data_IF_761363929119
#
_entry.id   IF_761363929119
#
_cell.length_a   1.000
_cell.length_b   1.000
_cell.length_c   1.000
_cell.angle_alpha   90.00
_cell.angle_beta   90.00
_cell.angle_gamma   90.00
#
_symmetry.space_group_name_H-M   'P 1'
#
loop_
_entity.id
_entity.type
_entity.pdbx_description
1 polymer ?
#
# COMPACT_ATOMS: atom_id res chain seq x y z
N UNK A 1 -0.19 2.88 -15.38
CA UNK A 1 -0.54 2.97 -13.81
C UNK A 1 -0.93 3.26 -12.98
N UNK A 2 -2.58 3.52 -12.72
CA UNK A 2 -2.79 4.63 -11.34
C UNK A 2 -2.04 3.74 -9.98
N UNK A 3 -1.36 4.62 -9.57
CA UNK A 3 -1.32 3.85 -7.68
C UNK A 3 -2.39 5.36 -6.72
N UNK A 4 -2.95 4.56 -5.76
CA UNK A 4 -4.01 5.11 -5.25
C UNK A 4 -3.93 4.71 -4.14
N UNK A 5 -4.61 5.54 -2.87
CA UNK A 5 -4.86 5.48 -1.51
C UNK A 5 -5.37 6.02 -0.94
N UNK A 6 -6.34 5.09 -0.41
CA UNK A 6 -7.65 5.82 0.47
C UNK A 6 -7.62 5.58 2.09
N UNK A 7 -8.12 6.81 2.83
CA UNK A 7 -7.81 6.93 4.43
C UNK A 7 -9.51 7.67 4.69
N UNK A 8 -9.93 7.02 5.64
CA UNK A 8 -11.08 7.72 5.93
C UNK A 8 -10.89 9.28 6.67
N UNK A 9 -11.71 9.86 6.81
CA UNK A 9 -11.86 11.17 7.53
C UNK A 9 -12.90 10.98 8.37
N UNK A 10 -12.98 10.66 9.93
CA UNK A 10 -14.21 10.47 10.48
C UNK A 10 -14.73 12.05 10.86
N UNK A 11 -13.93 13.22 10.59
CA UNK A 11 -14.69 14.17 10.87
C UNK A 11 -15.24 15.13 9.87
N UNK A 12 -14.82 14.10 8.95
CA UNK A 12 -15.73 15.22 7.11
C UNK A 12 -16.74 15.12 7.39
N UNK A 13 -17.80 16.37 6.79
CA UNK A 13 -18.64 16.11 5.92
C UNK A 13 -19.45 15.05 5.62
N UNK A 14 -20.97 14.34 5.99
CA UNK A 14 -21.44 13.63 4.96
C UNK A 14 -21.27 13.56 3.52
N UNK A 15 -21.01 12.40 2.83
CA UNK A 15 -20.66 12.43 1.33
C UNK A 15 -19.04 12.67 1.19
N UNK A 16 -18.43 13.29 2.11
CA UNK A 16 -17.17 13.30 1.90
C UNK A 16 -16.15 13.10 2.59
N UNK A 17 -16.70 11.73 3.29
CA UNK A 17 -15.45 10.91 4.91
C UNK A 17 -14.92 10.51 3.90
N UNK A 18 -14.42 9.98 2.72
CA UNK A 18 -13.06 9.12 2.08
C UNK A 18 -11.93 10.40 1.67
N UNK A 19 -10.71 10.29 1.95
CA UNK A 19 -10.08 11.20 1.49
C UNK A 19 -9.57 10.26 0.38
N UNK A 20 -9.32 10.55 -0.83
CA UNK A 20 -8.50 9.42 -1.91
C UNK A 20 -7.38 10.17 -2.80
N UNK A 21 -6.06 9.56 -2.34
CA UNK A 21 -5.15 10.11 -3.02
C UNK A 21 -4.76 9.38 -4.61
N UNK A 22 -3.77 9.69 -5.59
CA UNK A 22 -3.88 8.98 -6.55
C UNK A 22 -2.40 9.58 -7.30
N UNK A 23 -1.78 9.01 -7.98
CA UNK A 23 -0.62 9.73 -8.74
C UNK A 23 -0.88 10.29 -10.37
N UNK A 24 -0.78 11.23 -11.02
CA UNK A 24 -0.61 11.63 -11.85
C UNK A 24 0.69 11.36 -13.12
N UNK A 25 0.64 11.47 -14.49
CA UNK A 25 1.67 11.01 -15.08
C UNK A 25 2.34 12.59 -15.12
N UNK A 26 2.03 14.14 -14.31
CA UNK A 26 2.93 14.86 -13.98
C UNK A 26 3.84 13.95 -12.94
N UNK A 27 3.92 12.80 -12.39
CA UNK A 27 4.77 13.28 -11.13
C UNK A 27 3.92 13.24 -9.81
N UNK A 28 2.58 14.00 -9.87
CA UNK A 28 2.10 14.91 -8.96
C UNK A 28 1.12 13.79 -8.29
N UNK A 29 0.93 14.32 -6.74
CA UNK A 29 -0.74 13.76 -5.96
C UNK A 29 -1.36 14.58 -6.74
N UNK A 30 -2.57 13.91 -6.97
CA UNK A 30 -4.22 14.10 -6.99
C UNK A 30 -4.88 14.02 -5.49
N UNK A 31 -5.79 14.74 -5.67
CA UNK A 31 -6.22 14.50 -3.99
C UNK A 31 -8.62 14.45 -4.89
N UNK A 32 -8.99 13.73 -3.88
CA UNK A 32 -10.28 13.93 -4.06
C UNK A 32 -11.12 13.36 -2.75
N UNK A 33 -12.17 14.15 -2.54
CA UNK A 33 -13.36 13.58 -1.76
C UNK A 33 -14.20 12.81 -2.72
N UNK A 34 -14.55 11.66 -1.66
CA UNK A 34 -15.22 10.49 -2.47
C UNK A 34 -16.16 10.20 -1.15
N UNK A 35 -17.60 9.39 -1.46
CA UNK A 35 -19.12 9.74 -0.58
C UNK A 35 -18.69 8.79 -0.09
N UNK A 36 -19.33 7.97 1.08
CA UNK A 36 -18.95 7.01 2.19
C UNK A 36 -20.33 6.34 1.95
N UNK A 37 -21.33 7.03 1.14
CA UNK A 37 -22.62 6.28 0.84
C UNK A 37 -22.97 5.89 -0.37
N UNK A 38 -22.19 6.35 -1.04
CA UNK A 38 -23.01 6.27 -2.96
C UNK A 38 -21.49 5.72 -3.80
N UNK A 39 -21.51 4.47 -4.16
CA UNK A 39 -20.64 4.05 -4.91
C UNK A 39 -20.53 4.97 -6.49
N UNK A 40 -21.68 5.64 -7.07
CA UNK A 40 -21.64 6.73 -8.11
C UNK A 40 -21.65 7.85 -8.02
N UNK A 41 -20.59 8.39 -6.64
CA UNK A 41 -20.26 9.54 -6.49
C UNK A 41 -19.87 10.22 -7.23
N UNK A 42 -20.49 11.76 -7.47
CA UNK A 42 -19.93 12.51 -8.45
C UNK A 42 -18.94 13.22 -8.05
N UNK A 43 -17.19 12.73 -8.18
CA UNK A 43 -16.24 13.56 -7.92
C UNK A 43 -16.08 14.91 -7.07
N UNK A 44 -16.56 14.26 -5.61
CA UNK A 44 -17.27 15.52 -4.65
C UNK A 44 -15.26 16.44 -4.75
N UNK A 45 -15.33 17.52 -5.16
CA UNK A 45 -14.25 18.17 -5.80
C UNK A 45 -12.77 17.41 -5.71
N UNK A 46 -12.43 17.85 -7.03
CA UNK A 46 -10.98 16.98 -7.42
C UNK A 46 -9.99 17.91 -7.29
N UNK A 47 -9.18 17.70 -7.02
CA UNK A 47 -7.79 19.05 -6.69
C UNK A 47 -6.59 18.06 -7.33
N UNK A 48 -6.07 18.44 -8.39
CA UNK A 48 -4.55 17.83 -9.11
C UNK A 48 -4.17 19.40 -9.53
N UNK A 49 -2.93 19.06 -9.60
CA UNK A 49 -2.36 20.71 -10.11
C UNK A 49 -2.63 20.87 -11.42
N UNK A 50 -2.60 21.93 -11.47
CA UNK A 50 -2.97 22.94 -12.59
C UNK A 50 -2.13 22.27 -13.84
N UNK A 51 -2.39 23.00 -15.21
CA UNK A 51 -1.93 22.60 -16.21
C UNK A 51 -0.31 23.46 -16.51
N UNK A 52 0.16 24.29 -15.59
CA UNK A 52 1.30 25.35 -15.71
C UNK A 52 2.01 25.01 -13.91
N UNK A 53 1.29 23.95 -13.56
CA UNK A 53 2.20 23.48 -12.35
C UNK A 53 3.73 22.98 -12.61
N UNK A 54 5.03 23.18 -11.82
CA UNK A 54 5.71 22.46 -11.68
C UNK A 54 5.47 20.43 -12.17
N UNK A 55 6.28 19.92 -12.42
CA UNK A 55 6.57 18.56 -12.24
C UNK A 55 7.11 18.25 -10.85
N UNK A 56 6.34 17.49 -10.10
CA UNK A 56 6.06 16.45 -9.65
C UNK A 56 7.49 15.52 -9.25
N UNK A 57 7.22 14.75 -8.02
CA UNK A 57 8.88 14.14 -7.85
C UNK A 57 7.80 12.47 -7.46
N UNK A 58 6.88 12.47 -7.21
CA UNK A 58 6.50 10.82 -7.03
C UNK A 58 7.23 9.52 -8.55
N UNK A 59 7.51 9.19 -8.04
CA UNK A 59 8.14 7.78 -9.20
C UNK A 59 6.01 6.95 -9.71
N UNK A 60 6.24 7.42 -11.00
CA UNK A 60 4.90 7.36 -11.62
C UNK A 60 4.32 5.60 -11.43
N UNK A 61 5.71 4.29 -10.93
CA UNK A 61 5.32 3.00 -10.79
C UNK A 61 5.03 2.89 -9.43
N UNK A 62 4.95 4.06 -8.58
CA UNK A 62 5.04 3.84 -7.18
C UNK A 62 3.69 3.63 -6.54
N UNK A 63 3.51 2.48 -5.83
CA UNK A 63 2.29 2.27 -4.93
C UNK A 63 2.21 3.93 -4.34
N UNK A 64 1.35 4.17 -4.03
CA UNK A 64 1.10 4.93 -2.64
C UNK A 64 0.25 4.05 -1.64
N UNK A 65 0.46 4.67 -0.15
CA UNK A 65 0.65 4.68 0.74
C UNK A 65 -0.11 5.12 1.98
N UNK A 66 -1.28 5.17 2.91
CA UNK A 66 -1.58 6.22 3.72
C UNK A 66 -1.93 5.53 4.97
N UNK A 67 -1.89 6.45 6.30
CA UNK A 67 -2.21 6.16 7.70
C UNK A 67 -2.62 7.51 8.41
N UNK A 68 -2.94 7.32 9.27
CA UNK A 68 -3.37 8.14 10.20
C UNK A 68 -2.31 8.59 11.38
N UNK A 69 -1.72 9.04 11.70
CA UNK A 69 -0.82 9.58 13.07
C UNK A 69 -1.05 10.92 13.65
N UNK A 70 -1.45 10.32 14.67
CA UNK A 70 -2.88 11.67 15.60
C UNK A 70 -3.75 12.42 15.13
N UNK A 71 -4.59 11.45 14.43
CA UNK A 71 -5.85 12.08 13.53
C UNK A 71 -4.98 12.92 12.46
N UNK A 72 -3.81 13.28 12.13
CA UNK A 72 -3.64 13.72 10.60
C UNK A 72 -2.86 12.28 9.75
N UNK A 73 -3.93 12.94 8.56
CA UNK A 73 -3.34 11.93 7.76
C UNK A 73 -2.11 11.53 7.25
N UNK A 74 -1.66 10.66 6.86
CA UNK A 74 0.30 11.11 6.54
C UNK A 74 0.14 10.04 5.02
N UNK A 75 0.54 10.20 3.75
CA UNK A 75 0.50 9.83 2.98
C UNK A 75 2.08 9.60 1.65
N UNK A 76 2.37 8.95 1.85
CA UNK A 76 3.92 7.93 1.29
C UNK A 76 3.79 7.52 -0.31
N UNK A 77 5.19 8.01 -0.92
CA UNK A 77 4.90 6.85 -1.84
C UNK A 77 6.56 6.88 -1.95
N UNK A 78 7.30 6.17 -3.32
CA UNK A 78 8.62 6.16 -3.85
C UNK A 78 9.04 7.38 -4.54
N UNK A 79 9.96 8.58 -4.45
CA UNK A 79 9.98 9.48 -5.03
C UNK A 79 11.24 9.53 -5.30
N UNK A 80 11.97 10.14 -6.89
CA UNK A 80 12.95 10.67 -7.15
C UNK A 80 13.49 11.42 -6.63
N UNK A 81 15.17 11.17 -6.41
CA UNK A 81 16.28 11.84 -5.60
C UNK A 81 16.48 13.39 -6.45
N UNK A 82 16.63 14.43 -5.49
CA UNK A 82 17.09 15.86 -6.16
C UNK A 82 18.02 15.22 -7.52
N UNK A 83 18.17 16.30 -8.27
CA UNK A 83 19.47 15.96 -8.93
C UNK A 83 20.94 16.06 -8.77
N UNK A 84 21.06 17.12 -7.81
CA UNK A 84 22.27 17.41 -7.14
C UNK A 84 22.62 16.56 -6.08
N UNK A 85 21.45 15.47 -6.09
CA UNK A 85 22.24 14.34 -4.80
C UNK A 85 22.07 13.35 -5.80
N UNK A 86 21.61 12.87 -7.27
CA UNK A 86 21.66 11.81 -7.87
C UNK A 86 23.33 11.89 -7.89
N UNK A 87 24.21 12.77 -8.42
CA UNK A 87 25.81 13.18 -8.59
C UNK A 87 26.18 12.62 -7.70
N UNK A 88 25.94 13.08 -6.37
CA UNK A 88 26.73 12.98 -5.05
C UNK A 88 27.17 11.56 -4.49
N UNK A 89 26.28 10.42 -5.29
CA UNK A 89 25.83 9.40 -4.78
C UNK A 89 26.86 8.59 -5.97
N UNK A 90 27.86 7.36 -5.30
CA UNK A 90 27.81 6.22 -5.66
C UNK A 90 26.98 5.50 -6.53
N UNK A 91 26.28 5.81 -7.77
CA UNK A 91 24.98 4.91 -8.31
C UNK A 91 24.29 5.11 -7.55
N UNK A 92 24.09 5.43 -6.54
CA UNK A 92 23.05 4.73 -5.18
C UNK A 92 23.19 5.18 -4.17
N UNK A 93 23.01 6.47 -4.06
CA UNK A 93 22.75 7.71 -2.95
C UNK A 93 24.03 7.59 -1.60
N UNK A 94 24.94 7.33 -1.61
CA UNK A 94 25.99 7.15 -0.40
C UNK A 94 27.28 8.23 -1.07
N UNK A 95 27.94 8.84 -0.33
CA UNK A 95 29.40 9.75 -0.67
C UNK A 95 29.88 9.31 -1.02
N UNK A 96 30.20 9.95 -2.41
CA UNK A 96 31.30 9.50 -3.63
C UNK A 96 32.50 8.89 -3.09
N UNK A 97 33.06 8.52 -1.60
CA UNK A 97 34.04 7.96 -1.28
C UNK A 97 34.10 6.45 -0.37
N UNK A 98 33.04 6.02 -0.46
CA UNK A 98 32.80 4.61 -0.09
C UNK A 98 32.90 3.89 -1.07
N UNK A 99 33.98 3.10 -1.22
CA UNK A 99 34.77 1.92 -1.76
C UNK A 99 33.94 0.46 -2.20
N UNK A 100 32.83 0.20 -1.34
CA UNK A 100 31.97 -0.30 -1.28
C UNK A 100 30.58 -0.20 -1.50
N UNK A 101 30.03 0.28 -2.47
CA UNK A 101 28.60 0.36 -2.71
C UNK A 101 27.88 -0.92 -3.12
N UNK A 102 27.07 -1.67 -1.98
CA UNK A 102 26.55 -2.63 -1.94
C UNK A 102 24.79 -2.47 -3.06
N UNK A 103 25.05 -1.94 -4.28
CA UNK A 103 23.52 -1.45 -4.26
C UNK A 103 23.39 -3.14 -5.47
N UNK A 104 21.87 -3.05 -5.51
CA UNK A 104 21.56 -4.16 -6.60
C UNK A 104 21.45 -3.66 -7.89
N UNK A 105 22.51 -4.70 -8.77
CA UNK A 105 22.68 -4.15 -10.23
C UNK A 105 21.35 -3.94 -11.26
N UNK A 106 21.34 -2.56 -11.83
CA UNK A 106 20.80 -2.01 -12.71
C UNK A 106 19.48 -1.28 -11.84
N UNK A 107 19.75 -0.91 -10.51
CA UNK A 107 19.11 -0.10 -9.63
C UNK A 107 19.46 1.26 -9.55
N UNK A 108 18.62 2.19 -9.86
CA UNK A 108 18.37 3.63 -9.34
C UNK A 108 18.35 3.96 -8.05
N UNK A 109 19.30 5.07 -7.58
CA UNK A 109 18.81 6.08 -6.82
C UNK A 109 17.23 5.96 -5.95
N UNK A 110 16.73 5.75 -5.32
CA UNK A 110 15.11 6.60 -4.66
C UNK A 110 15.33 7.23 -3.23
N UNK A 111 13.97 7.40 -3.29
CA UNK A 111 13.45 8.38 -1.57
C UNK A 111 12.40 7.41 -1.36
N UNK A 112 12.00 6.53 -0.19
CA UNK A 112 10.61 6.71 0.23
C UNK A 112 10.17 7.95 0.86
N UNK A 113 9.59 8.83 1.06
CA UNK A 113 8.81 10.21 0.86
C UNK A 113 7.67 9.94 1.91
N UNK A 114 7.15 11.24 2.70
CA UNK A 114 5.60 11.43 3.29
C UNK A 114 5.93 12.81 2.43
N UNK A 115 4.79 12.68 1.59
CA UNK A 115 3.92 13.23 0.12
C UNK A 115 3.19 14.22 0.79
N UNK A 116 2.54 14.03 2.08
CA UNK A 116 1.52 14.73 2.54
C UNK A 116 1.30 14.67 3.78
N UNK A 117 1.07 15.69 4.45
CA UNK A 117 1.11 17.08 4.04
C UNK A 117 2.19 17.97 3.75
N UNK A 118 3.45 17.41 4.08
CA UNK A 118 4.58 17.89 3.43
C UNK A 118 5.50 17.22 2.94
N UNK A 119 6.01 17.64 2.11
CA UNK A 119 7.28 16.61 1.42
C UNK A 119 8.47 16.63 2.61
N UNK A 120 8.95 15.15 2.70
CA UNK A 120 9.93 14.33 3.78
C UNK A 120 10.42 13.69 3.72
N UNK A 121 11.27 12.99 2.78
CA UNK A 121 12.59 12.08 3.34
C UNK A 121 12.13 11.23 4.47
N UNK A 122 12.34 10.34 3.80
CA UNK A 122 12.05 8.79 5.22
C UNK A 122 13.30 8.27 4.84
N UNK A 123 13.36 7.68 4.22
CA UNK A 123 14.40 7.06 4.05
C UNK A 123 14.71 7.35 2.22
N UNK A 124 16.37 6.55 2.57
CA UNK A 124 16.60 6.05 0.85
C UNK A 124 16.50 4.41 0.47
N UNK A 125 16.26 4.26 -0.72
CA UNK A 125 15.73 2.53 -1.43
C UNK A 125 16.53 2.80 -2.51
N UNK A 126 15.77 1.63 -3.09
CA UNK A 126 16.25 1.92 -4.74
C UNK A 126 15.26 1.05 -5.90
N UNK A 127 15.11 1.67 -7.13
CA UNK A 127 14.43 1.18 -7.98
C UNK A 127 13.80 -0.57 -8.16
N UNK A 128 14.36 -1.14 -7.26
CA UNK A 128 14.04 -2.56 -7.45
C UNK A 128 12.75 -3.19 -7.13
N UNK A 129 12.00 -2.67 -6.33
CA UNK A 129 10.83 -2.35 -6.09
C UNK A 129 10.10 -1.37 -5.68
N UNK A 130 8.70 -1.04 -6.43
CA UNK A 130 8.16 0.49 -6.17
C UNK A 130 7.00 -0.03 -4.87
N UNK A 131 6.97 -0.82 -4.48
CA UNK A 131 6.15 -1.55 -3.67
C UNK A 131 5.88 -1.15 -1.80
N UNK A 132 4.91 0.00 -1.84
CA UNK A 132 4.91 0.20 -0.13
C UNK A 132 3.53 -0.04 0.42
N UNK A 133 3.39 -0.13 1.77
CA UNK A 133 2.63 0.11 2.39
C UNK A 133 2.35 0.68 3.95
N UNK A 134 1.57 1.40 4.54
CA UNK A 134 1.69 1.90 6.06
C UNK A 134 1.07 1.50 6.48
N UNK A 135 1.07 1.44 7.83
CA UNK A 135 0.02 1.46 9.05
C UNK A 135 0.37 2.02 10.38
N UNK A 136 -0.70 1.78 11.22
CA UNK A 136 -0.31 2.95 12.38
C UNK A 136 -0.88 2.62 13.53
N UNK A 137 -0.71 2.92 14.69
CA UNK A 137 -1.11 2.55 15.47
C UNK A 137 -1.84 4.26 16.56
N UNK A 138 -2.24 4.58 17.66
CA UNK A 138 -2.62 5.08 18.35
C UNK A 138 -1.40 6.72 18.16
N UNK A 139 0.01 5.99 18.23
CA UNK A 139 1.21 6.25 18.74
C UNK A 139 2.11 6.60 17.91
N UNK A 140 2.47 5.71 16.79
CA UNK A 140 3.08 5.29 16.26
C UNK A 140 2.95 4.90 14.66
N UNK A 141 3.61 5.27 13.47
CA UNK A 141 3.32 4.78 12.06
C UNK A 141 4.65 4.29 11.62
N UNK A 142 4.39 3.16 10.81
CA UNK A 142 5.37 2.77 10.26
C UNK A 142 5.57 2.31 8.76
N UNK A 143 6.27 2.30 7.90
CA UNK A 143 5.97 2.15 6.23
C UNK A 143 7.07 1.34 6.27
N UNK A 144 6.37 0.49 5.30
CA UNK A 144 7.22 -0.75 5.17
C UNK A 144 7.54 -0.68 3.54
N UNK A 145 8.28 -1.28 3.15
CA UNK A 145 9.08 -1.30 1.71
C UNK A 145 9.65 -2.27 1.18
N UNK A 146 9.72 -2.63 0.01
CA UNK A 146 10.69 -4.02 -0.45
C UNK A 146 12.22 -3.21 -0.51
N UNK A 147 13.21 -3.70 -0.67
CA UNK A 147 14.78 -3.72 -1.01
C UNK A 147 14.96 -5.12 -0.79
N UNK A 148 15.62 -5.06 -2.14
CA UNK A 148 16.70 -6.49 -2.36
C UNK A 148 18.41 -6.04 -0.94
N UNK A 149 18.20 -7.09 -0.43
CA UNK A 149 19.16 -7.09 0.77
C UNK A 149 20.82 -7.57 -0.07
N UNK A 150 21.58 -6.96 -0.17
CA UNK A 150 22.68 -6.99 -1.29
C UNK A 150 23.83 -8.39 0.18
N UNK A 151 23.25 -8.35 1.50
CA UNK A 151 24.17 -9.23 2.20
C UNK A 151 23.01 -10.69 2.37
N UNK A 152 22.01 -11.03 1.30
CA UNK A 152 21.20 -11.76 1.82
C UNK A 152 20.78 -12.15 0.24
N UNK A 153 22.13 -12.91 -0.55
CA UNK A 153 21.90 -13.30 -1.96
C UNK A 153 21.29 -12.39 -2.76
N UNK A 154 21.20 -11.46 -2.77
CA UNK A 154 20.31 -10.08 -3.63
C UNK A 154 18.77 -10.71 -3.08
N UNK A 155 18.44 -11.22 -2.72
CA UNK A 155 17.00 -11.83 -2.21
C UNK A 155 16.03 -10.33 -1.88
N UNK A 156 15.09 -10.49 -1.96
CA UNK A 156 14.19 -9.21 -1.49
C UNK A 156 13.86 -9.37 -0.03
N UNK A 157 13.60 -8.31 0.75
CA UNK A 157 13.39 -8.29 2.08
C UNK A 157 12.90 -7.36 2.49
N UNK A 158 11.70 -7.13 3.38
CA UNK A 158 10.99 -6.72 4.29
C UNK A 158 11.63 -5.60 4.99
N UNK A 159 11.56 -3.94 4.93
CA UNK A 159 12.31 -3.35 5.53
C UNK A 159 11.30 -2.10 6.16
N UNK A 160 11.34 -2.13 7.28
CA UNK A 160 10.80 -1.10 8.49
C UNK A 160 11.42 0.88 8.62
N UNK A 161 10.51 1.32 7.97
CA UNK A 161 10.98 2.96 8.35
C UNK A 161 10.03 3.32 8.78
N UNK A 162 10.70 4.48 9.71
CA UNK A 162 9.63 5.35 10.82
C UNK A 162 9.92 7.01 10.68
N UNK A 163 8.92 7.72 10.59
CA UNK A 163 9.19 8.93 10.50
C UNK A 163 9.82 9.57 12.23
N UNK A 164 11.30 9.99 11.81
CA UNK A 164 12.39 10.25 13.46
C UNK A 164 13.97 9.86 12.56
N UNK A 165 15.08 10.32 13.61
CA UNK A 165 15.95 9.80 13.06
C UNK A 165 16.43 8.39 13.13
N UNK A 166 15.88 7.77 12.95
CA UNK A 166 16.14 6.26 13.23
C UNK A 166 16.33 5.39 12.17
N UNK A 167 17.60 4.38 11.60
CA UNK A 167 17.64 3.61 10.83
C UNK A 167 16.86 2.68 10.41
N UNK A 168 16.56 1.98 9.01
CA UNK A 168 15.64 1.46 8.54
C UNK A 168 15.96 0.02 9.18
N UNK A 169 14.84 -0.63 9.25
CA UNK A 169 15.15 -2.26 10.32
C UNK A 169 14.57 -3.42 8.83
N UNK A 170 15.42 -4.17 8.85
CA UNK A 170 14.89 -5.16 8.06
C UNK A 170 14.47 -6.30 8.96
N UNK A 171 13.45 -7.33 8.33
CA UNK A 171 12.97 -7.96 8.66
C UNK A 171 13.73 -9.57 8.10
N UNK A 172 13.44 -10.72 9.01
CA UNK A 172 13.98 -12.13 8.26
C UNK A 172 12.62 -12.26 7.72
N UNK A 173 12.09 -12.74 6.78
CA UNK A 173 10.93 -13.36 6.36
C UNK A 173 11.03 -14.47 5.10
N UNK A 174 10.85 -15.40 5.16
CA UNK A 174 10.83 -16.29 3.88
C UNK A 174 11.10 -15.54 2.33
N UNK A 175 11.44 -16.30 1.37
CA UNK A 175 11.51 -15.14 0.40
C UNK A 175 10.15 -15.15 -0.36
N UNK A 176 10.36 -14.04 -0.83
CA UNK A 176 9.59 -12.67 -0.93
C UNK A 176 9.52 -13.24 -2.77
N UNK A 177 8.26 -13.18 -3.28
CA UNK A 177 8.31 -13.20 -4.49
C UNK A 177 8.46 -11.49 -5.29
N UNK A 178 9.10 -11.23 -6.13
CA UNK A 178 9.78 -10.52 -7.15
C UNK A 178 8.46 -9.47 -7.77
N UNK A 179 8.24 -8.87 -7.31
CA UNK A 179 7.06 -8.15 -7.49
C UNK A 179 5.55 -8.43 -6.62
N UNK A 180 5.88 -9.05 -5.91
CA UNK A 180 5.03 -9.08 -4.64
C UNK A 180 4.23 -7.41 -4.30
N UNK A 181 3.25 -6.79 -3.96
CA UNK A 181 2.37 -6.17 -3.43
C UNK A 181 2.92 -6.24 -1.99
N UNK A 182 3.14 -4.92 -1.10
CA UNK A 182 2.51 -5.19 0.57
C UNK A 182 1.18 -4.47 0.69
N UNK A 183 0.76 -5.18 1.26
CA UNK A 183 -0.46 -4.47 2.56
C UNK A 183 0.25 -4.50 4.12
N UNK A 184 -0.18 -3.44 4.63
CA UNK A 184 0.27 -3.34 6.60
C UNK A 184 -1.16 -3.00 7.00
N UNK A 185 -1.17 -3.56 8.49
CA UNK A 185 -2.24 -3.11 9.61
C UNK A 185 -1.90 -3.35 10.62
N UNK A 186 -2.12 -2.43 11.41
CA UNK A 186 -2.16 -2.71 13.42
C UNK A 186 -3.44 -3.32 13.65
N UNK A 187 -3.18 -4.39 14.28
CA UNK A 187 -4.00 -5.45 15.04
C UNK A 187 -4.36 -4.71 16.71
N UNK A 188 -5.53 -4.32 16.57
CA UNK A 188 -5.52 -3.42 18.24
C UNK A 188 -5.64 -4.86 19.29
N UNK A 189 -5.82 -6.19 19.04
CA UNK A 189 -6.25 -6.95 19.56
C UNK A 189 -5.23 -7.76 20.10
N UNK A 190 -4.19 -8.09 19.17
CA UNK A 190 -2.23 -8.56 19.05
C UNK A 190 -1.89 -7.85 19.81
N UNK A 191 -1.95 -6.48 19.49
CA UNK A 191 -0.65 -5.23 19.72
C UNK A 191 0.45 -5.17 18.88
N UNK A 192 0.06 -5.62 17.78
CA UNK A 192 1.40 -6.31 16.51
C UNK A 192 0.85 -5.33 15.12
N UNK A 193 2.09 -5.31 14.45
CA UNK A 193 2.15 -4.97 13.07
C UNK A 193 1.75 -6.22 12.62
N UNK A 194 0.85 -6.18 11.42
CA UNK A 194 0.97 -7.30 10.46
C UNK A 194 1.20 -6.44 9.17
N UNK A 195 1.95 -7.60 8.07
CA UNK A 195 2.74 -7.50 6.89
C UNK A 195 2.61 -8.49 6.15
N UNK A 196 1.23 -8.23 5.32
CA UNK A 196 1.22 -9.38 4.00
C UNK A 196 1.66 -9.02 2.91
N UNK A 197 2.07 -10.27 2.07
CA UNK A 197 3.14 -10.51 1.31
C UNK A 197 2.76 -11.74 0.34
N UNK A 198 3.64 -11.89 -1.06
CA UNK A 198 3.88 -13.61 -1.40
C UNK A 198 5.20 -13.96 -1.07
N UNK A 199 4.60 -15.10 -0.97
CA UNK A 199 5.93 -15.96 -0.88
C UNK A 199 6.41 -16.73 -2.72
N UNK A 200 7.87 -16.61 -2.71
CA UNK A 200 8.05 -17.54 -4.00
C UNK A 200 7.34 -19.15 -3.70
N UNK A 201 7.47 -19.49 -2.67
CA UNK A 201 6.80 -21.01 -2.62
C UNK A 201 4.91 -20.91 -2.73
N UNK A 202 4.71 -21.52 -3.62
CA UNK A 202 3.54 -22.01 -4.26
C UNK A 202 2.77 -20.29 -4.83
N UNK A 203 3.60 -19.27 -4.65
CA UNK A 203 3.38 -17.70 -4.80
C UNK A 203 1.81 -17.50 -3.81
N UNK A 204 1.91 -18.32 -2.84
CA UNK A 204 0.93 -18.04 -2.00
C UNK A 204 0.70 -16.44 -1.51
N UNK A 205 -0.09 -16.09 -0.42
CA UNK A 205 0.21 -14.95 0.12
C UNK A 205 0.54 -15.53 1.76
N UNK A 206 1.36 -14.52 2.34
CA UNK A 206 1.77 -14.87 3.71
C UNK A 206 1.72 -13.66 4.78
N UNK A 207 1.31 -14.06 5.96
CA UNK A 207 1.15 -12.94 6.93
C UNK A 207 2.25 -12.80 7.75
N UNK A 208 3.68 -11.78 7.91
CA UNK A 208 4.78 -11.73 8.71
C UNK A 208 4.41 -10.93 10.22
N UNK A 209 4.43 -11.32 11.33
CA UNK A 209 3.99 -10.65 12.53
C UNK A 209 4.91 -10.38 13.50
N UNK A 210 4.98 -8.63 13.39
CA UNK A 210 6.18 -8.35 13.97
C UNK A 210 7.04 -8.75 14.86
N UNK A 211 7.67 -9.17 15.21
CA UNK A 211 8.55 -10.34 16.23
C UNK A 211 7.57 -11.24 16.79
N UNK A 212 6.95 -11.93 15.47
CA UNK A 212 6.28 -13.66 15.88
C UNK A 212 6.40 -14.28 14.71
N UNK A 213 5.46 -14.70 14.29
CA UNK A 213 5.51 -15.43 13.03
C UNK A 213 5.00 -15.46 11.65
N UNK A 214 5.73 -15.84 10.75
CA UNK A 214 5.41 -15.72 8.80
C UNK A 214 4.88 -16.95 8.41
N UNK A 215 3.80 -17.01 8.52
CA UNK A 215 3.07 -18.12 8.29
C UNK A 215 2.03 -17.90 6.07
N UNK A 216 1.62 -19.13 6.11
CA UNK A 216 0.77 -18.50 4.86
C UNK A 216 -0.78 -18.41 5.48
N UNK A 217 -1.42 -17.28 4.49
CA UNK A 217 -2.92 -17.57 4.58
C UNK A 217 -3.88 -18.71 3.85
N UNK A 218 -3.37 -18.96 3.90
CA UNK A 218 -4.01 -20.88 2.94
C UNK A 218 -5.28 -20.75 2.60
N UNK A 219 -6.35 -19.56 3.40
CA UNK A 219 -7.44 -19.30 2.88
C UNK A 219 -7.30 -18.58 1.84
N UNK A 220 -6.39 -17.82 1.08
CA UNK A 220 -6.62 -17.06 0.21
C UNK A 220 -5.78 -17.71 -1.23
N UNK A 221 -6.95 -18.80 -1.61
CA UNK A 221 -6.18 -20.01 -2.44
C UNK A 221 -6.38 -19.49 -3.80
N UNK A 222 -7.32 -18.54 -4.15
CA UNK A 222 -7.27 -18.22 -5.61
C UNK A 222 -6.37 -17.14 -5.98
N UNK A 223 -5.18 -16.34 -5.17
CA UNK A 223 -4.87 -15.34 -4.91
C UNK A 223 -4.00 -15.50 -6.70
N UNK A 224 -3.93 -14.58 -7.38
CA UNK A 224 -2.76 -13.95 -8.79
C UNK A 224 -1.31 -13.76 -8.42
N UNK A 225 -0.58 -14.26 -8.87
CA UNK A 225 0.96 -13.76 -8.77
C UNK A 225 1.41 -12.65 -9.19
N UNK A 226 1.76 -11.96 -8.38
CA UNK A 226 2.22 -10.92 -8.30
C UNK A 226 0.41 -9.72 -7.98
N UNK A 227 -0.33 -10.78 -7.16
CA UNK A 227 -1.26 -9.32 -7.09
C UNK A 227 -1.20 -8.36 -6.36
N UNK A 228 -1.76 -7.11 -6.37
CA UNK A 228 -2.12 -5.81 -5.43
C UNK A 228 -2.85 -6.53 -4.16
N UNK A 229 -2.60 -5.95 -3.32
CA UNK A 229 -2.82 -6.02 -1.64
C UNK A 229 -3.20 -4.96 -0.98
N UNK A 230 -4.65 -5.16 -0.31
CA UNK A 230 -4.87 -4.37 0.22
C UNK A 230 -5.62 -4.58 1.65
N UNK A 231 -5.68 -3.56 2.85
CA UNK A 231 -6.38 -4.28 4.03
C UNK A 231 -7.05 -2.87 4.86
N UNK A 232 -8.53 -3.44 5.00
CA UNK A 232 -9.39 -2.56 5.91
C UNK A 232 -9.17 -3.32 7.56
N UNK A 233 -9.33 -2.47 8.47
CA UNK A 233 -9.45 -2.95 9.61
C UNK A 233 -10.46 -2.34 10.94
N UNK A 234 -11.75 -3.13 10.59
CA UNK A 234 -12.60 -2.40 12.02
C UNK A 234 -12.22 -2.75 13.10
N UNK A 235 -13.01 -2.66 14.63
CA UNK A 235 -13.00 -3.08 15.85
C UNK A 235 -13.09 -4.52 16.08
N UNK A 236 -13.78 -5.02 14.74
CA UNK A 236 -13.67 -6.64 15.40
C UNK A 236 -13.06 -7.45 13.97
N UNK A 237 -13.04 -6.86 12.82
CA UNK A 237 -12.16 -8.07 11.36
C UNK A 237 -11.24 -6.94 11.06
N UNK A 238 -10.49 -7.92 10.18
CA UNK A 238 -9.57 -7.51 9.40
C UNK A 238 -9.86 -7.84 7.71
N UNK A 239 -10.06 -7.71 7.28
CA UNK A 239 -10.61 -7.52 5.83
C UNK A 239 -9.10 -7.78 4.68
N UNK A 240 -8.86 -8.58 4.34
CA UNK A 240 -7.47 -8.81 2.81
C UNK A 240 -8.21 -9.11 1.66
N UNK A 241 -7.77 -7.80 0.77
CA UNK A 241 -8.44 -7.65 -0.55
C UNK A 241 -7.18 -7.80 -1.25
N UNK A 242 -7.59 -8.89 -2.37
CA UNK A 242 -6.10 -9.65 -3.41
C UNK A 242 -6.99 -9.60 -4.87
N UNK A 243 -6.55 -9.83 -5.99
CA UNK A 243 -6.70 -10.51 -6.81
C UNK A 243 -6.86 -11.70 -7.01
N UNK A 244 -7.84 -12.47 -8.24
CA UNK A 244 -8.28 -13.68 -8.02
C UNK A 244 -7.13 -13.95 -9.46
N UNK A 245 -6.69 -15.16 -9.87
CA UNK A 245 -5.92 -15.94 -10.38
C UNK A 245 -6.79 -16.32 -11.87
N UNK A 246 -8.09 -16.34 -12.02
CA UNK A 246 -8.87 -17.22 -12.69
C UNK A 246 -9.54 -16.15 -14.02
N UNK A 247 -10.12 -15.11 -13.31
CA UNK A 247 -11.12 -14.10 -13.77
C UNK A 247 -10.56 -12.64 -13.65
N UNK A 248 -9.42 -12.49 -12.96
CA UNK A 248 -9.53 -10.74 -12.42
C UNK A 248 -10.27 -10.06 -11.56
N UNK A 249 -11.02 -10.96 -10.44
CA UNK A 249 -11.94 -10.20 -9.57
C UNK A 249 -11.31 -9.91 -8.52
N UNK A 250 -11.81 -9.31 -7.95
CA UNK A 250 -11.14 -9.22 -6.22
C UNK A 250 -12.13 -10.22 -5.37
N UNK A 251 -10.99 -10.76 -4.92
CA UNK A 251 -11.29 -11.45 -3.60
C UNK A 251 -11.00 -10.81 -2.38
N UNK A 252 -12.07 -11.38 -1.17
CA UNK A 252 -11.43 -11.17 0.23
C UNK A 252 -11.42 -12.19 0.56
N UNK A 253 -10.84 -12.26 1.92
CA UNK A 253 -10.54 -13.36 3.24
C UNK A 253 -10.54 -12.44 4.60
N UNK A 254 -11.17 -12.73 5.30
CA UNK A 254 -11.46 -11.98 6.73
C UNK A 254 -11.05 -13.00 7.74
N UNK A 255 -10.49 -12.04 8.91
CA UNK A 255 -10.25 -12.29 9.99
C UNK A 255 -10.53 -11.65 11.48
N UNK A 256 -10.64 -11.92 12.47
CA UNK A 256 -11.19 -11.68 13.58
C UNK A 256 -9.64 -10.93 14.35
N UNK A 257 -9.82 -9.75 14.91
CA UNK A 257 -8.78 -8.86 15.14
C UNK A 257 -8.79 -9.78 16.42
N UNK A 258 -6.80 -10.03 17.06
CA UNK A 258 -6.88 -10.52 17.78
C UNK A 258 -6.68 -11.71 17.84
N UNK A 259 -7.48 -12.87 16.19
CA UNK A 259 -7.65 -13.90 15.92
C UNK A 259 -6.34 -14.30 15.13
N UNK A 260 -5.95 -15.37 15.12
CA UNK A 260 -5.27 -16.22 14.72
C UNK A 260 -5.68 -17.02 13.48
N UNK A 261 -6.41 -17.04 12.76
CA UNK A 261 -7.08 -17.69 11.51
C UNK A 261 -7.48 -17.01 10.57
N UNK A 262 -7.27 -16.80 9.51
CA UNK A 262 -8.44 -16.34 8.31
C UNK A 262 -9.46 -17.20 8.09
N UNK A 263 -10.93 -16.45 7.61
CA UNK A 263 -11.90 -17.54 7.13
C UNK A 263 -11.61 -17.78 5.77
N UNK A 264 -13.19 -18.27 4.93
CA UNK A 264 -12.93 -18.81 3.46
C UNK A 264 -12.79 -17.19 2.85
N UNK A 265 -12.08 -17.27 1.55
CA UNK A 265 -12.25 -16.45 0.27
C UNK A 265 -13.64 -16.64 -0.04
N UNK A 266 -13.84 -14.69 -0.14
CA UNK A 266 -15.28 -14.61 -0.91
C UNK A 266 -14.70 -14.02 -1.96
N UNK A 267 -15.42 -13.50 -3.08
CA UNK A 267 -15.63 -13.06 -4.23
C UNK A 267 -16.60 -12.06 -3.98
N UNK A 268 -15.63 -10.04 -4.36
CA UNK A 268 -16.44 -9.33 -4.30
C UNK A 268 -17.62 -9.07 -5.18
N UNK A 269 -18.49 -9.16 -5.18
CA UNK A 269 -19.91 -9.54 -6.14
C UNK A 269 -20.38 -8.28 -7.27
N UNK A 270 -20.16 -7.07 -6.96
CA UNK A 270 -20.05 -5.79 -7.82
C UNK A 270 -18.81 -5.32 -8.17
N UNK A 271 -17.80 -5.68 -7.86
CA UNK A 271 -16.67 -5.33 -8.50
C UNK A 271 -16.40 -5.87 -10.36
N UNK A 272 -15.92 -4.94 -10.65
CA UNK A 272 -15.51 -4.57 -12.02
C UNK A 272 -14.04 -5.35 -11.96
N UNK A 273 -13.45 -6.69 -12.98
CA UNK A 273 -12.35 -6.91 -13.07
C UNK A 273 -11.66 -5.41 -13.02
N UNK A 274 -10.13 -5.99 -12.27
CA UNK A 274 -9.12 -5.41 -12.51
C UNK A 274 -8.43 -4.71 -13.26
N UNK A 275 -7.71 -3.89 -13.82
CA UNK A 275 -7.22 -3.89 -14.82
C UNK A 275 -5.62 -4.23 -14.28
N UNK A 276 -4.99 -4.93 -15.27
CA UNK A 276 -3.61 -5.02 -14.92
C UNK A 276 -2.50 -4.09 -14.46
N UNK A 277 -1.43 -4.77 -13.33
CA UNK A 277 -0.82 -3.68 -12.72
C UNK A 277 -1.52 -2.33 -11.93
N UNK A 278 -2.79 -2.34 -12.13
CA UNK A 278 -3.53 -1.40 -11.06
C UNK A 278 -2.97 -1.47 -9.70
N UNK A 279 -2.98 -0.60 -8.61
CA UNK A 279 -2.78 -0.73 -7.65
C UNK A 279 -4.65 -0.75 -6.65
N UNK A 280 -4.79 -1.67 -6.30
CA UNK A 280 -5.90 -1.69 -5.08
C UNK A 280 -5.51 -0.75 -3.53
N UNK A 281 -6.59 -0.18 -3.21
CA UNK A 281 -6.97 0.34 -2.03
C UNK A 281 -7.91 0.09 -1.22
N UNK A 282 -8.47 0.09 0.23
CA UNK A 282 -9.33 0.09 1.05
C UNK A 282 -9.65 0.61 2.37
N UNK A 283 -10.66 1.07 2.82
CA UNK A 283 -10.63 1.77 3.67
C UNK A 283 -12.37 1.58 3.99
N UNK A 284 -12.52 1.44 5.15
CA UNK A 284 -13.32 1.85 6.20
C UNK A 284 -14.22 2.67 6.27
N UNK A 285 -15.28 3.38 5.95
CA UNK A 285 -16.45 3.95 6.39
C UNK A 285 -17.85 3.86 6.22
N UNK A 286 -18.37 4.51 7.18
CA UNK A 286 -20.37 4.38 7.07
C UNK A 286 -20.41 2.95 7.26
N UNK A 287 -19.40 2.15 8.11
CA UNK A 287 -19.95 0.57 8.26
C UNK A 287 -20.01 -0.24 7.23
N UNK A 288 -19.03 0.21 5.97
CA UNK A 288 -18.50 -0.76 5.25
C UNK A 288 -17.12 -0.53 4.26
N UNK A 289 -16.89 -1.18 3.64
CA UNK A 289 -15.36 -1.19 3.36
C UNK A 289 -15.44 -0.12 1.30
N UNK A 290 -14.56 0.82 1.06
CA UNK A 290 -14.80 1.16 0.39
C UNK A 290 -13.69 0.81 -0.65
N UNK A 291 -13.54 0.70 -1.95
CA UNK A 291 -12.58 -0.28 -2.44
C UNK A 291 -12.11 0.79 -4.04
N UNK A 292 -10.80 1.18 -3.88
CA UNK A 292 -10.92 1.76 -4.79
C UNK A 292 -9.50 1.11 -6.31
N UNK A 293 -9.94 1.39 -7.48
CA UNK A 293 -8.74 0.68 -8.84
C UNK A 293 -9.32 1.33 -9.89
N UNK A 294 -8.41 1.04 -10.57
CA UNK A 294 -8.79 1.12 -12.43
C UNK A 294 -9.44 -0.46 -12.83
N UNK A 295 -10.08 -0.13 -13.23
CA UNK A 295 -11.17 -1.25 -13.82
C UNK A 295 -10.74 -1.61 -15.04
N UNK A 296 -10.51 -2.79 -15.63
CA UNK A 296 -10.10 -3.44 -17.02
C UNK A 296 -11.60 -2.96 -17.79
N UNK A 297 -11.87 -1.66 -18.55
CA UNK A 297 -12.80 -1.40 -19.19
C UNK A 297 -12.65 -0.15 -20.31
N UNK A 298 -12.85 -0.36 -21.71
CA UNK A 298 -12.27 0.52 -22.86
C UNK A 298 -12.42 1.52 -22.48
N UNK A 299 -13.19 2.17 -21.82
CA UNK A 299 -13.63 3.89 -21.69
C UNK A 299 -13.48 4.36 -20.25
N UNK A 300 -12.86 4.02 -19.71
CA UNK A 300 -12.79 4.73 -17.72
C UNK A 300 -11.58 4.60 -17.94
N UNK A 301 -10.93 5.92 -18.16
CA UNK A 301 -9.77 6.51 -17.44
C UNK A 301 -9.53 6.84 -15.80
N UNK A 302 -10.57 6.83 -15.21
CA UNK A 302 -11.21 7.11 -13.80
C UNK A 302 -11.09 5.57 -12.90
N UNK A 303 -10.66 5.73 -11.66
CA UNK A 303 -10.91 5.31 -10.60
C UNK A 303 -12.19 4.58 -10.26
N UNK A 304 -12.37 3.47 -10.25
CA UNK A 304 -13.61 2.84 -10.07
C UNK A 304 -13.90 2.94 -7.99
N UNK A 305 -15.13 2.98 -7.60
CA UNK A 305 -15.50 2.49 -6.78
C UNK A 305 -16.12 1.70 -6.23
N UNK A 306 -15.69 0.42 -5.36
CA UNK A 306 -17.01 -0.30 -4.74
C UNK A 306 -17.28 -0.33 -3.64
N UNK A 307 -18.52 -0.28 -3.39
CA UNK A 307 -18.42 -0.48 -1.65
C UNK A 307 -19.33 -2.06 -1.01
N UNK A 308 -17.67 -2.59 -0.52
CA UNK A 308 -18.10 -3.86 -0.34
C UNK A 308 -18.60 -4.27 1.11
N UNK A 309 -19.88 -4.21 1.99
CA UNK A 309 -20.56 -4.69 2.71
C UNK A 309 -20.37 -6.00 3.79
N UNK A 310 -20.40 -6.12 4.59
CA UNK A 310 -20.20 -7.15 5.38
C UNK A 310 -21.60 -7.54 6.72
N UNK A 311 -21.93 -8.55 6.85
CA UNK A 311 -22.72 -8.47 8.21
C UNK A 311 -22.01 -8.55 9.02
N UNK A 312 -22.48 -8.06 9.96
CA UNK A 312 -21.95 -8.39 11.27
C UNK A 312 -22.95 -9.59 11.47
N UNK A 313 -22.11 -10.72 11.60
CA UNK A 313 -22.44 -12.08 12.48
C UNK A 313 -22.90 -11.65 13.42
N UNK A 314 -23.96 -11.60 14.29
CA UNK A 314 -24.33 -11.32 15.86
C UNK A 314 -23.61 -12.41 16.59
N UNK A 315 -22.62 -12.15 17.55
CA UNK A 315 -21.78 -13.37 18.28
C UNK A 315 -23.18 -13.97 18.92
N UNK A 316 -23.26 -15.05 18.44
CA UNK A 316 -23.97 -15.93 19.76
C UNK A 316 -23.23 -16.59 20.64
#
# INVERSE_FOLDING_TARGET
MVAVTAIQDEAGAVGTKIHLYYNLESKNVGFQFRNEQDNNDIKLNTFDPDSNAHDGFVVYQSHLASTKHYNKELVFAVTEKKDADKKKSCQCGQPANSQNCDCPKDADAVDISLISPVYKVVTSAYSDNYKIAACSSNVNTWIYYLKKNPKAENALSIFEAVIGPTHDKAFSTNAILPGSALAAYWDAGTKKQNIIYQGVEGKKLRQYVVGGSDGPIDAAKGVKAKSTLAVAVTEAKAFLYFVDAENNTISRVTKKVGGTKWGHEQTVTDADKIKPDSQLSVTVAAGANHLFYEADTEDKKELTHVIDSWEEEDDD
#
